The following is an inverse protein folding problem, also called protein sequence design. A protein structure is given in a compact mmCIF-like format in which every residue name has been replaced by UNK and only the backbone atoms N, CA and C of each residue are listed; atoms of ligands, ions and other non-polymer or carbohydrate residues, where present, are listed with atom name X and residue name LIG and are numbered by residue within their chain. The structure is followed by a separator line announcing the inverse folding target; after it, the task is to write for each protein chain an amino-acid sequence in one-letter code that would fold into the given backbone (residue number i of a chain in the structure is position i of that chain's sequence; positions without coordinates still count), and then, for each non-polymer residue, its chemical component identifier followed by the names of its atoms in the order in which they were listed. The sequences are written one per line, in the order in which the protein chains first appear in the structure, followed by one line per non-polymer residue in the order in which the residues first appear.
data_IF_167329027242
#
_entry.id   IF_167329027242
#
_cell.length_a   1.000
_cell.length_b   1.000
_cell.length_c   1.000
_cell.angle_alpha   90.00
_cell.angle_beta   90.00
_cell.angle_gamma   90.00
#
_symmetry.space_group_name_H-M   'P 1'
#
loop_
_entity.id
_entity.type
_entity.pdbx_description
1 polymer ?
#
# COMPACT_ATOMS: atom_id res chain seq x y z
N UNK A 1 -25.45 -5.98 -21.26
CA UNK A 1 -23.96 -5.74 -21.32
C UNK A 1 -23.58 -5.79 -19.73
N UNK A 2 -23.01 -6.51 -19.19
CA UNK A 2 -22.45 -6.63 -17.59
C UNK A 2 -21.53 -5.69 -17.73
N UNK A 3 -21.67 -4.33 -17.14
CA UNK A 3 -20.44 -3.58 -16.62
C UNK A 3 -19.04 -4.54 -15.40
N UNK A 4 -18.41 -4.67 -15.54
CA UNK A 4 -17.63 -5.12 -14.95
C UNK A 4 -16.97 -4.66 -13.65
N UNK A 5 -17.99 -5.34 -12.48
CA UNK A 5 -18.02 -4.37 -11.19
C UNK A 5 -16.52 -4.72 -10.56
N UNK A 6 -15.64 -3.66 -10.89
CA UNK A 6 -14.61 -3.51 -10.37
C UNK A 6 -14.52 -4.00 -8.66
N UNK A 7 -13.08 -4.61 -7.90
CA UNK A 7 -13.45 -5.23 -6.83
C UNK A 7 -12.75 -3.75 -6.20
N UNK A 8 -13.53 -3.71 -4.61
CA UNK A 8 -13.59 -2.18 -3.77
C UNK A 8 -12.92 -3.66 -2.42
N UNK A 9 -12.09 -3.16 -2.13
CA UNK A 9 -11.82 -3.85 -0.65
C UNK A 9 -10.17 -3.08 -0.62
N UNK A 10 -9.65 -3.20 0.68
CA UNK A 10 -7.99 -2.75 0.75
C UNK A 10 -7.69 -3.70 2.31
N UNK A 11 -6.98 -2.64 3.13
CA UNK A 11 -6.59 -3.16 4.08
C UNK A 11 -6.07 -1.88 5.46
N UNK A 12 -6.70 -2.38 6.64
CA UNK A 12 -6.72 -1.12 8.05
C UNK A 12 -5.86 -1.67 8.79
N UNK A 13 -4.45 -1.02 9.21
CA UNK A 13 -3.56 -1.59 9.93
C UNK A 13 -3.57 -0.85 11.05
N UNK A 14 -3.24 -0.70 12.34
CA UNK A 14 -2.95 -0.12 13.40
C UNK A 14 -1.87 -1.08 13.96
N UNK A 15 -0.99 -0.43 14.41
CA UNK A 15 0.22 -0.78 15.15
C UNK A 15 0.59 0.34 16.50
N UNK A 16 0.96 -0.59 17.45
CA UNK A 16 1.26 -0.01 18.96
C UNK A 16 2.53 -0.23 19.40
N UNK A 17 2.90 0.09 20.23
CA UNK A 17 4.56 -0.62 21.33
C UNK A 17 3.64 -1.36 22.34
N UNK A 18 4.29 -2.62 22.75
CA UNK A 18 3.57 -3.21 23.90
C UNK A 18 4.55 -3.63 24.75
N UNK A 19 3.67 -3.72 26.22
CA UNK A 19 4.48 -3.56 27.51
C UNK A 19 5.72 -4.10 27.84
N UNK A 20 6.24 -5.05 26.20
CA UNK A 20 8.09 -5.42 26.38
C UNK A 20 8.84 -4.09 25.36
N UNK A 21 7.82 -3.50 25.04
CA UNK A 21 8.87 -2.06 24.58
C UNK A 21 8.86 -2.25 23.02
N UNK A 22 8.32 -3.31 22.14
CA UNK A 22 7.91 -3.75 21.18
C UNK A 22 6.58 -3.41 20.22
N UNK A 23 6.91 -2.81 18.88
CA UNK A 23 6.03 -2.53 17.82
C UNK A 23 5.27 -3.85 17.65
N UNK A 24 3.72 -3.94 17.76
CA UNK A 24 2.72 -5.23 17.31
C UNK A 24 1.49 -4.55 16.61
N UNK A 25 0.96 -5.64 16.04
CA UNK A 25 -0.14 -5.38 15.33
C UNK A 25 -1.19 -5.04 16.48
N UNK A 26 -1.94 -3.81 16.65
CA UNK A 26 -3.29 -3.57 17.65
C UNK A 26 -4.23 -4.05 17.27
N UNK A 27 -4.30 -3.81 15.62
CA UNK A 27 -5.74 -3.53 14.97
C UNK A 27 -5.50 -4.31 13.10
N UNK A 28 -6.35 -5.29 12.81
CA UNK A 28 -5.79 -5.58 11.60
C UNK A 28 -7.43 -5.90 10.72
N UNK A 29 -7.83 -5.32 9.52
CA UNK A 29 -8.07 -6.01 8.71
C UNK A 29 -8.63 -5.94 7.12
N UNK A 30 -8.69 -7.17 6.23
CA UNK A 30 -8.15 -6.68 4.81
C UNK A 30 -9.06 -7.63 3.66
N UNK A 31 -9.29 -7.03 3.08
CA UNK A 31 -10.18 -7.73 2.09
C UNK A 31 -9.55 -7.91 0.52
N UNK A 32 -9.90 -8.61 -0.59
CA UNK A 32 -9.33 -9.04 -1.30
C UNK A 32 -9.66 -7.56 -2.03
N UNK A 33 -8.65 -7.10 -3.10
CA UNK A 33 -7.58 -7.99 -3.24
C UNK A 33 -6.46 -7.56 -2.99
N UNK A 34 -6.22 -7.31 -1.39
CA UNK A 34 -5.44 -6.58 -0.61
C UNK A 34 -5.12 -8.32 0.32
N UNK A 35 -4.22 -8.53 0.58
CA UNK A 35 -3.72 -9.49 1.45
C UNK A 35 -2.46 -9.04 2.31
N UNK A 36 -2.66 -9.33 4.19
CA UNK A 36 -1.78 -9.27 5.01
C UNK A 36 -0.84 -9.92 4.88
N UNK A 37 0.14 -9.73 4.78
CA UNK A 37 1.19 -11.42 5.99
C UNK A 37 1.54 -11.21 7.31
N UNK A 38 1.55 -12.64 7.30
CA UNK A 38 2.37 -12.28 8.90
C UNK A 38 3.18 -11.24 9.35
N UNK A 39 2.64 -10.91 10.47
CA UNK A 39 3.97 -9.97 10.69
C UNK A 39 5.53 -10.30 10.98
N UNK A 40 6.92 -9.73 10.81
CA UNK A 40 7.91 -10.45 11.40
C UNK A 40 8.28 -8.77 12.31
N UNK A 41 8.82 -9.24 13.09
CA UNK A 41 9.57 -8.53 14.24
C UNK A 41 11.27 -8.26 14.10
N UNK A 42 11.36 -7.60 13.58
CA UNK A 42 13.23 -7.75 13.06
C UNK A 42 13.61 -6.63 14.37
N UNK A 43 14.65 -7.21 15.40
CA UNK A 43 15.16 -7.23 16.22
C UNK A 43 16.56 -6.09 16.06
N UNK A 44 17.05 -5.63 14.74
CA UNK A 44 18.44 -5.14 14.37
C UNK A 44 17.62 -3.75 14.78
N UNK A 45 16.44 -3.25 13.52
CA UNK A 45 15.81 -2.31 13.28
C UNK A 45 14.96 -2.09 14.24
N UNK A 46 14.76 -2.58 15.61
CA UNK A 46 13.48 -2.41 16.34
C UNK A 46 11.82 -2.40 15.37
N UNK A 47 12.14 -2.52 14.28
CA UNK A 47 10.87 -2.42 13.79
C UNK A 47 10.46 -3.70 13.35
N UNK A 48 8.56 -3.55 13.32
CA UNK A 48 6.93 -4.48 13.06
C UNK A 48 7.56 -4.69 11.25
N UNK A 49 8.16 -5.91 10.45
CA UNK A 49 7.72 -5.94 9.32
C UNK A 49 6.73 -6.42 8.95
N UNK A 50 5.63 -5.86 7.49
CA UNK A 50 4.80 -6.72 7.06
C UNK A 50 4.56 -6.57 5.50
N UNK A 51 3.79 -7.70 4.88
CA UNK A 51 3.78 -7.31 3.44
C UNK A 51 2.62 -7.33 2.89
N UNK A 52 2.01 -6.16 2.53
CA UNK A 52 0.46 -6.20 1.67
C UNK A 52 0.79 -6.76 0.08
N UNK A 53 0.24 -7.87 -0.21
CA UNK A 53 0.14 -8.52 -1.66
C UNK A 53 -1.51 -8.03 -2.02
N UNK A 54 -1.50 -7.99 -3.14
CA UNK A 54 -2.46 -8.34 -4.63
C UNK A 54 -2.01 -9.60 -4.78
N UNK A 55 -2.51 -10.32 -4.65
CA UNK A 55 -2.92 -11.82 -5.43
C UNK A 55 -3.87 -12.01 -6.76
N UNK A 56 -3.82 -11.03 -7.29
CA UNK A 56 -4.98 -10.85 -8.12
C UNK A 56 -4.09 -10.26 -9.39
N UNK A 57 -4.26 -10.46 -10.70
CA UNK A 57 -3.51 -10.00 -11.77
C UNK A 57 -2.77 -8.77 -12.27
N UNK A 58 -3.43 -7.48 -10.97
CA UNK A 58 -3.30 -6.47 -10.77
C UNK A 58 -4.25 -5.51 -10.73
N UNK A 59 -4.43 -4.28 -10.93
CA UNK A 59 -5.38 -3.23 -10.95
C UNK A 59 -6.53 -2.97 -12.45
N UNK A 60 -7.66 -3.35 -12.46
CA UNK A 60 -8.40 -3.10 -13.62
C UNK A 60 -9.40 -2.62 -13.68
N UNK A 61 -10.31 -1.95 -14.64
CA UNK A 61 -11.09 -0.79 -14.35
C UNK A 61 -12.26 -0.89 -13.58
N UNK A 62 -12.50 0.16 -12.53
CA UNK A 62 -13.51 0.23 -11.87
C UNK A 62 -12.88 -0.32 -10.41
N UNK A 63 -11.89 -1.33 -10.06
CA UNK A 63 -10.96 -1.40 -8.91
C UNK A 63 -11.02 -0.20 -8.20
N UNK A 64 -11.32 -0.29 -6.47
CA UNK A 64 -11.63 0.33 -5.86
C UNK A 64 -10.58 -0.46 -4.36
N UNK A 65 -9.04 0.05 -4.24
CA UNK A 65 -7.85 -0.14 -2.87
C UNK A 65 -7.83 1.18 -2.24
N UNK A 66 -8.57 0.53 -0.83
CA UNK A 66 -8.13 1.95 0.17
C UNK A 66 -7.21 1.26 1.54
N UNK A 67 -6.15 1.84 1.72
CA UNK A 67 -5.50 1.24 2.92
C UNK A 67 -5.71 2.25 3.93
N UNK A 68 -5.71 2.30 4.90
CA UNK A 68 -5.44 2.96 5.86
C UNK A 68 -4.60 2.20 7.09
N UNK A 69 -3.62 2.98 7.38
CA UNK A 69 -1.81 2.66 8.40
C UNK A 69 -2.09 3.51 9.29
N UNK A 70 -1.85 3.30 10.56
CA UNK A 70 -1.85 4.02 11.38
C UNK A 70 -0.54 3.19 12.78
N UNK A 71 0.60 4.15 12.78
CA UNK A 71 1.60 4.07 13.54
C UNK A 71 1.44 4.71 14.70
N UNK A 72 1.32 4.18 15.70
CA UNK A 72 0.69 4.55 17.26
C UNK A 72 2.10 4.90 17.82
N UNK A 73 2.06 6.13 18.87
CA UNK A 73 2.84 6.61 19.13
C UNK A 73 4.48 5.89 19.63
N UNK A 74 5.96 6.05 19.20
CA UNK A 74 7.31 5.52 19.68
C UNK A 74 7.04 3.89 19.14
N UNK A 75 6.36 3.81 17.97
CA UNK A 75 5.88 2.62 17.13
C UNK A 75 6.98 2.53 16.15
N UNK A 76 7.46 1.46 15.56
CA UNK A 76 8.48 1.45 14.25
C UNK A 76 7.62 0.38 13.28
N UNK A 77 7.24 0.94 12.12
CA UNK A 77 6.51 -0.13 11.31
C UNK A 77 7.10 0.23 9.78
N UNK A 78 7.40 -1.27 9.12
CA UNK A 78 8.12 -1.12 7.80
C UNK A 78 6.91 -2.08 6.95
N UNK A 79 6.20 -1.23 6.10
CA UNK A 79 5.53 -1.70 4.84
C UNK A 79 5.65 -2.22 3.86
N UNK A 80 6.07 -3.36 3.24
CA UNK A 80 6.69 -3.57 1.35
C UNK A 80 5.52 -4.56 0.55
N UNK A 81 5.74 -5.15 -0.20
CA UNK A 81 4.97 -5.33 -1.32
C UNK A 81 6.16 -6.66 -1.67
N UNK A 82 5.80 -7.98 -1.82
CA UNK A 82 6.78 -8.71 -2.41
C UNK A 82 6.98 -8.31 -3.98
N UNK A 83 6.32 -8.32 -4.67
CA UNK A 83 6.48 -8.03 -6.19
C UNK A 83 5.68 -6.70 -6.82
N UNK A 84 5.52 -6.22 -7.80
CA UNK A 84 5.39 -5.01 -8.77
C UNK A 84 3.85 -5.12 -8.78
N UNK A 85 2.84 -4.00 -8.58
CA UNK A 85 1.40 -4.28 -9.31
C UNK A 85 1.12 -3.90 -10.43
N UNK A 86 0.46 -4.29 -11.70
CA UNK A 86 0.26 -3.52 -12.43
C UNK A 86 -0.88 -2.94 -12.69
N UNK A 87 -1.27 -2.04 -13.28
CA UNK A 87 -2.32 -1.15 -13.92
C UNK A 87 -2.38 -1.80 -15.07
N UNK A 88 -3.57 -2.57 -15.47
CA UNK A 88 -3.86 -2.91 -17.08
C UNK A 88 -4.80 -2.07 -17.98
N UNK A 89 -5.23 -2.29 -19.12
CA UNK A 89 -5.22 -1.61 -20.18
C UNK A 89 -7.03 -1.30 -19.47
N UNK A 90 -7.30 0.20 -19.65
CA UNK A 90 -8.87 0.11 -18.95
C UNK A 90 -9.22 1.14 -20.22
N UNK A 91 -10.83 0.77 -20.53
CA UNK A 91 -11.83 1.27 -21.99
C UNK A 91 -12.18 2.54 -21.81
N UNK A 92 -12.84 2.61 -20.31
CA UNK A 92 -13.13 4.07 -20.58
C UNK A 92 -13.52 4.67 -19.01
N UNK A 93 -12.88 4.18 -17.74
CA UNK A 93 -13.13 4.28 -16.10
C UNK A 93 -11.90 4.09 -16.16
N UNK A 94 -11.63 4.06 -14.29
CA UNK A 94 -10.39 3.86 -14.16
C UNK A 94 -10.68 3.07 -12.96
N UNK A 95 -8.48 3.01 -12.50
CA UNK A 95 -9.05 2.15 -10.93
C UNK A 95 -8.86 3.07 -10.23
N UNK A 96 -8.94 3.30 -8.95
CA UNK A 96 -8.64 3.88 -7.47
C UNK A 96 -7.94 3.39 -6.42
N UNK A 97 -6.58 4.27 -6.20
CA UNK A 97 -5.79 3.54 -5.24
C UNK A 97 -6.15 4.73 -3.83
N UNK A 98 -6.34 4.58 -2.72
CA UNK A 98 -6.32 5.59 -1.82
C UNK A 98 -5.81 5.23 -0.76
N UNK A 99 -4.67 6.02 -0.41
CA UNK A 99 -3.81 5.83 0.52
C UNK A 99 -4.07 6.65 1.83
N UNK A 100 -4.58 6.24 3.54
CA UNK A 100 -3.79 6.97 4.75
C UNK A 100 -2.96 6.69 5.69
N UNK A 101 -1.93 7.31 6.20
CA UNK A 101 -0.29 7.26 6.50
C UNK A 101 -0.96 8.02 7.67
N UNK A 102 -0.79 7.50 8.75
CA UNK A 102 -0.96 8.62 9.90
C UNK A 102 0.35 7.92 10.91
N UNK A 103 1.37 8.78 11.11
CA UNK A 103 2.17 8.63 12.34
C UNK A 103 2.57 9.40 13.66
N UNK A 104 2.20 8.79 14.48
CA UNK A 104 1.87 9.58 15.94
C UNK A 104 3.17 9.49 16.37
N UNK A 105 3.02 10.83 17.69
CA UNK A 105 4.28 10.88 18.29
C UNK A 105 5.71 9.94 18.80
N UNK A 106 6.56 10.19 17.78
CA UNK A 106 7.69 9.64 18.43
C UNK A 106 7.97 8.05 17.18
N UNK A 107 6.95 8.03 16.10
CA UNK A 107 6.44 7.11 15.59
C UNK A 107 7.55 7.09 14.25
N UNK A 108 7.65 5.75 14.04
CA UNK A 108 8.40 5.59 12.59
C UNK A 108 7.88 4.64 11.52
N UNK A 109 7.31 5.23 10.24
CA UNK A 109 6.96 4.32 9.28
C UNK A 109 7.90 4.53 8.04
N UNK A 110 8.06 3.23 7.39
CA UNK A 110 8.61 2.88 6.17
C UNK A 110 7.25 2.18 4.88
N UNK A 111 6.99 3.45 4.63
CA UNK A 111 6.28 2.62 3.29
C UNK A 111 6.52 2.96 1.88
N UNK A 112 7.19 0.84 1.63
CA UNK A 112 8.39 1.35 0.42
C UNK A 112 7.48 -0.01 -0.47
N UNK A 113 6.24 0.21 -0.87
CA UNK A 113 5.63 -0.85 -1.67
C UNK A 113 6.50 -1.57 -2.98
N UNK A 114 6.23 -2.31 -3.68
CA UNK A 114 6.91 -2.62 -5.01
C UNK A 114 6.36 -1.90 -6.18
N UNK A 115 6.77 -1.80 -7.20
CA UNK A 115 6.88 -0.75 -8.94
C UNK A 115 5.39 -0.65 -8.91
N UNK A 116 4.73 0.48 -9.07
CA UNK A 116 3.57 0.12 -9.93
C UNK A 116 3.78 0.51 -11.68
N UNK A 117 3.24 -0.75 -12.13
CA UNK A 117 3.96 -0.92 -13.47
C UNK A 117 2.35 -0.40 -14.38
N UNK A 118 2.35 0.88 -15.04
CA UNK A 118 0.99 1.01 -15.90
C UNK A 118 1.42 0.73 -17.45
N UNK A 119 0.37 -0.51 -17.57
CA UNK A 119 0.47 -1.11 -18.78
C UNK A 119 -0.43 0.47 -20.29
N UNK A 120 -0.38 -0.02 -21.24
CA UNK A 120 -1.06 0.95 -22.65
C UNK A 120 -2.42 1.27 -22.14
N UNK A 121 -2.65 2.62 -22.04
CA UNK A 121 -4.14 2.90 -21.30
C UNK A 121 -4.57 2.68 -19.99
N UNK A 122 -3.42 2.13 -19.13
CA UNK A 122 -3.96 2.17 -18.07
C UNK A 122 -4.53 3.57 -17.08
N UNK A 123 -5.68 3.57 -16.68
CA UNK A 123 -6.17 5.07 -16.14
C UNK A 123 -6.31 4.80 -14.66
N UNK A 124 -5.64 5.46 -14.11
CA UNK A 124 -5.05 5.18 -12.53
C UNK A 124 -5.23 6.40 -11.63
N UNK A 125 -5.78 6.89 -10.28
CA UNK A 125 -5.81 7.48 -10.12
C UNK A 125 -5.18 7.42 -8.47
N UNK A 126 -4.35 7.76 -8.16
CA UNK A 126 -3.77 7.21 -6.41
C UNK A 126 -3.72 8.66 -6.09
N UNK A 127 -4.47 8.46 -4.67
CA UNK A 127 -4.57 9.47 -4.08
C UNK A 127 -3.56 9.34 -1.86
N UNK A 128 -2.81 9.73 -2.09
CA UNK A 128 -1.90 9.13 -0.72
C UNK A 128 -2.18 10.58 0.25
N UNK A 129 -2.35 10.68 1.45
CA UNK A 129 -2.28 11.35 2.82
C UNK A 129 -1.41 10.88 3.52
N UNK A 130 -0.65 11.08 4.35
CA UNK A 130 0.31 11.52 5.27
C UNK A 130 0.17 12.72 5.96
N UNK A 131 -0.02 12.05 7.39
CA UNK A 131 -0.52 12.76 8.60
C UNK A 131 0.78 12.38 9.17
N UNK A 132 1.62 13.36 10.17
CA UNK A 132 2.74 13.20 10.69
C UNK A 132 2.69 14.39 12.14
N UNK A 133 2.75 13.61 13.23
CA UNK A 133 2.56 13.81 14.21
C UNK A 133 4.08 14.31 15.25
N UNK A 134 4.43 15.33 15.95
CA UNK A 134 5.30 16.17 16.41
C UNK A 134 6.46 15.01 16.94
N UNK A 135 7.67 15.18 16.51
CA UNK A 135 8.79 13.56 16.68
C UNK A 135 8.40 12.54 15.75
N UNK A 136 7.47 12.90 14.92
CA UNK A 136 7.00 11.23 13.65
C UNK A 136 7.95 11.64 12.65
N UNK A 137 8.07 10.34 12.26
CA UNK A 137 9.20 10.24 10.54
C UNK A 137 8.24 9.27 10.18
N UNK A 138 8.12 9.97 8.43
CA UNK A 138 7.37 8.95 7.99
C UNK A 138 9.04 8.85 6.17
N UNK A 139 8.74 7.60 5.85
CA UNK A 139 10.08 7.05 4.66
C UNK A 139 8.59 6.74 3.40
N UNK A 140 8.28 7.53 2.90
CA UNK A 140 7.53 7.14 1.54
C UNK A 140 8.12 7.15 0.26
N UNK A 141 8.45 5.75 0.03
CA UNK A 141 8.49 5.72 -2.07
C UNK A 141 7.74 4.85 -2.66
N UNK A 142 7.55 5.65 -3.77
CA UNK A 142 6.92 5.50 -4.82
C UNK A 142 7.55 5.19 -5.90
N UNK A 143 7.34 3.82 -6.86
CA UNK A 143 8.24 3.54 -8.41
C UNK A 143 6.86 3.20 -8.96
N UNK A 144 7.42 4.21 -10.37
CA UNK A 144 6.05 3.98 -11.22
C UNK A 144 6.87 3.64 -12.18
N UNK A 145 6.67 2.98 -12.86
CA UNK A 145 6.95 2.06 -14.17
C UNK A 145 6.25 2.16 -15.21
N UNK A 146 6.91 2.66 -16.44
CA UNK A 146 5.85 2.15 -17.75
C UNK A 146 5.83 0.49 -18.22
N UNK A 147 4.84 -0.08 -18.36
CA UNK A 147 4.62 -1.38 -19.13
C UNK A 147 5.43 -1.80 -20.18
N UNK A 148 5.05 -2.02 -20.96
CA UNK A 148 5.99 -2.93 -22.19
C UNK A 148 6.87 -2.32 -22.80
N UNK A 149 7.78 -1.24 -22.37
CA UNK A 149 8.62 -0.24 -23.27
C UNK A 149 8.68 -1.03 -24.83
N UNK A 150 9.44 -2.56 -24.83
CA UNK A 150 9.39 -2.68 -26.33
C UNK A 150 8.33 -2.83 -27.26
N UNK A 151 7.30 -2.45 -26.74
CA UNK A 151 6.21 -2.22 -27.29
C UNK A 151 4.95 -1.36 -27.43
N UNK A 152 6.50 -0.12 -27.32
CA UNK A 152 5.45 1.46 -27.43
C UNK A 152 4.98 2.12 -25.99
N UNK A 153 4.85 1.04 -25.11
CA UNK A 153 3.84 1.83 -23.92
C UNK A 153 4.90 2.62 -23.42
N UNK A 154 4.55 4.03 -23.14
CA UNK A 154 5.43 4.79 -22.39
C UNK A 154 4.37 5.54 -21.94
N UNK A 155 4.50 6.64 -20.83
CA UNK A 155 3.60 7.84 -19.90
C UNK A 155 3.64 8.50 -21.16
N UNK A 156 1.46 9.17 -21.02
CA UNK A 156 1.51 10.06 -21.76
C UNK A 156 0.50 11.03 -20.20
#
# INVERSE_FOLDING_TARGET
MLTPRGVDGGVELECRVNERGRTCISNQYFSPPVHLSKPYFDKESASLLVNLSCPTAGLLEGDRVVSSIEVGSGASLVVTTPGATRAHFMRSGLALVEQRLVVRAGGFLEFNPGALILQRQANLRQDTTLEIEEGGEALLVEKLLPGRLAHGEIFR
#
